data_IF_984925744295
#
_entry.id   IF_984925744295
#
_cell.length_a   1.000
_cell.length_b   1.000
_cell.length_c   1.000
_cell.angle_alpha   90.00
_cell.angle_beta   90.00
_cell.angle_gamma   90.00
#
_symmetry.space_group_name_H-M   'P 1'
#
loop_
_entity.id
_entity.type
_entity.pdbx_description
1 polymer ?
#
# COMPACT_ATOMS: atom_id res chain seq x y z
N UNK A 1 -4.92 18.87 -15.28
CA UNK A 1 -6.19 19.01 -14.29
C UNK A 1 -6.45 17.56 -14.97
N UNK A 2 -5.81 16.48 -13.78
CA UNK A 2 -6.09 15.51 -13.61
C UNK A 2 -8.20 14.74 -13.11
N UNK A 3 -8.58 13.92 -14.24
CA UNK A 3 -10.06 14.21 -13.58
C UNK A 3 -10.41 12.62 -13.47
N UNK A 4 -10.05 11.99 -12.41
CA UNK A 4 -10.61 10.71 -11.78
C UNK A 4 -10.62 10.77 -10.22
N UNK A 5 -11.37 10.10 -9.59
CA UNK A 5 -11.05 9.64 -8.49
C UNK A 5 -10.27 8.31 -7.96
N UNK A 6 -9.86 8.05 -8.89
CA UNK A 6 -9.05 7.34 -9.09
C UNK A 6 -7.32 7.22 -8.74
N UNK A 7 -7.45 8.78 -9.73
CA UNK A 7 -5.86 9.63 -9.62
C UNK A 7 -5.47 9.31 -7.99
N UNK A 8 -4.26 8.90 -7.48
CA UNK A 8 -4.00 8.99 -5.77
C UNK A 8 -4.09 10.63 -6.02
N UNK A 9 -3.94 11.52 -4.84
CA UNK A 9 -3.28 12.86 -4.70
C UNK A 9 -2.07 12.87 -5.43
N UNK A 10 -1.27 12.97 -6.71
CA UNK A 10 -0.52 13.52 -7.47
C UNK A 10 0.38 14.73 -6.43
N UNK A 11 1.58 14.33 -6.11
CA UNK A 11 2.10 15.52 -5.60
C UNK A 11 2.08 16.89 -6.64
N UNK A 12 1.41 17.83 -5.67
CA UNK A 12 1.59 19.46 -6.27
C UNK A 12 3.08 19.59 -7.22
N UNK A 13 4.13 19.09 -6.88
CA UNK A 13 5.67 18.84 -6.80
C UNK A 13 5.89 17.86 -8.11
N UNK A 14 6.58 18.57 -8.60
CA UNK A 14 7.60 17.52 -9.42
C UNK A 14 8.55 16.49 -8.45
N UNK A 15 8.70 14.89 -9.07
CA UNK A 15 9.72 14.72 -8.15
C UNK A 15 10.88 15.35 -8.79
N UNK A 16 11.77 15.36 -7.99
CA UNK A 16 13.40 16.08 -7.93
C UNK A 16 14.33 15.10 -7.88
N UNK A 17 15.57 14.82 -8.21
CA UNK A 17 15.93 14.21 -7.78
C UNK A 17 16.77 14.30 -6.47
N UNK A 18 16.85 15.18 -5.98
CA UNK A 18 17.46 15.85 -3.99
C UNK A 18 16.32 15.01 -3.31
N UNK A 19 14.99 15.14 -3.69
CA UNK A 19 14.03 14.64 -2.81
C UNK A 19 13.26 13.14 -2.95
N UNK A 20 13.60 13.12 -4.08
CA UNK A 20 12.81 11.46 -4.77
C UNK A 20 12.47 11.02 -3.75
N UNK A 21 13.31 10.48 -3.13
CA UNK A 21 13.36 8.97 -1.75
C UNK A 21 12.39 9.74 -0.40
N UNK A 22 11.86 10.73 -0.44
CA UNK A 22 10.91 11.30 0.86
C UNK A 22 9.79 11.17 0.18
N UNK A 23 10.09 11.85 -1.56
CA UNK A 23 8.82 12.20 -2.39
C UNK A 23 8.15 10.71 -2.57
N UNK A 24 8.57 9.21 -2.41
CA UNK A 24 8.41 8.12 -2.83
C UNK A 24 7.51 7.85 -1.49
N UNK A 25 8.35 8.12 -0.14
CA UNK A 25 8.46 7.55 0.80
C UNK A 25 6.80 8.19 1.38
N UNK A 26 6.30 9.13 1.01
CA UNK A 26 5.29 10.21 1.85
C UNK A 26 4.07 9.62 0.64
N UNK A 27 4.40 9.50 -0.48
CA UNK A 27 3.14 8.62 -1.23
C UNK A 27 3.00 7.12 -1.01
N UNK A 28 3.85 6.58 -0.66
CA UNK A 28 3.80 4.83 -0.14
C UNK A 28 3.09 5.22 1.50
N UNK A 29 3.54 6.17 2.25
CA UNK A 29 2.65 6.34 3.72
C UNK A 29 1.40 6.56 3.31
N UNK A 30 1.01 7.57 2.44
CA UNK A 30 -0.59 7.95 1.93
C UNK A 30 -1.36 6.81 1.69
N UNK A 31 -0.51 5.77 0.75
CA UNK A 31 -1.32 4.91 0.36
C UNK A 31 -1.93 4.07 0.47
N UNK A 32 -0.73 3.81 1.70
CA UNK A 32 -0.51 2.44 2.41
C UNK A 32 -1.50 2.57 3.99
N UNK A 33 -2.01 4.02 4.22
CA UNK A 33 -2.76 4.08 5.25
C UNK A 33 -4.55 4.70 5.05
N UNK A 34 -4.59 4.43 3.11
CA UNK A 34 -6.10 4.28 2.63
C UNK A 34 -6.67 2.51 3.23
N UNK A 35 -7.55 3.04 4.12
CA UNK A 35 -8.18 1.60 4.90
C UNK A 35 -8.43 1.02 4.08
N UNK A 36 -9.79 1.39 2.68
CA UNK A 36 -10.17 1.00 2.05
C UNK A 36 -9.49 0.27 0.62
N UNK A 37 -8.29 0.37 0.90
CA UNK A 37 -7.10 0.10 -0.13
C UNK A 37 -6.61 -1.25 0.48
N UNK A 38 -5.98 -0.69 2.10
CA UNK A 38 -5.20 -1.83 2.41
C UNK A 38 -5.48 -1.70 4.00
N UNK A 39 -5.19 -2.81 4.48
CA UNK A 39 -5.89 -3.20 5.97
C UNK A 39 -5.62 -4.36 6.50
N UNK A 40 -5.12 -4.68 7.34
CA UNK A 40 -5.33 -6.29 8.38
C UNK A 40 -6.79 -6.33 8.86
N UNK A 41 -7.38 -7.40 8.30
CA UNK A 41 -8.74 -7.73 8.67
C UNK A 41 -8.21 -8.85 9.78
N UNK A 42 -8.78 -8.45 10.68
CA UNK A 42 -8.64 -9.34 12.26
C UNK A 42 -9.58 -10.87 12.69
N UNK A 43 -10.93 -10.37 11.88
CA UNK A 43 -12.05 -11.58 11.33
C UNK A 43 -11.49 -12.54 10.30
N UNK A 44 -10.65 -12.32 9.58
CA UNK A 44 -9.96 -13.42 8.53
C UNK A 44 -8.15 -13.60 8.71
N UNK A 45 -7.64 -13.07 9.68
CA UNK A 45 -6.71 -13.20 10.16
C UNK A 45 -5.48 -12.75 8.83
N UNK A 46 -6.08 -12.01 8.07
CA UNK A 46 -5.23 -11.82 6.06
C UNK A 46 -4.89 -10.12 5.91
N UNK A 47 -4.07 -9.32 5.72
CA UNK A 47 -3.69 -8.31 4.69
C UNK A 47 -4.70 -8.31 3.94
N UNK A 48 -5.10 -7.63 3.52
CA UNK A 48 -6.15 -7.69 2.64
C UNK A 48 -5.39 -6.04 1.61
N UNK A 49 -4.90 -6.26 0.48
CA UNK A 49 -4.06 -5.46 -0.19
C UNK A 49 -4.87 -5.08 -1.42
N UNK A 50 -4.50 -3.49 -2.13
CA UNK A 50 -5.01 -3.46 -3.21
C UNK A 50 -4.49 -4.79 -4.54
N UNK A 51 -5.16 -4.73 -5.28
CA UNK A 51 -4.92 -5.32 -6.51
C UNK A 51 -3.43 -4.76 -7.41
N UNK A 52 -2.95 -3.44 -6.94
CA UNK A 52 -1.85 -3.05 -7.81
C UNK A 52 -0.89 -4.18 -7.39
N UNK A 53 -0.78 -4.13 -6.37
CA UNK A 53 0.45 -5.12 -5.93
C UNK A 53 -0.06 -6.47 -6.39
N UNK A 54 -0.86 -7.33 -6.92
CA UNK A 54 -1.18 -8.40 -7.93
C UNK A 54 -0.02 -8.14 -9.29
N UNK A 55 -0.37 -6.98 -9.89
CA UNK A 55 -0.10 -6.62 -11.01
C UNK A 55 0.96 -6.45 -10.87
N UNK A 56 2.26 -5.74 -9.55
CA UNK A 56 3.49 -5.32 -9.83
C UNK A 56 3.92 -6.03 -8.65
N UNK A 57 3.25 -7.44 -8.32
CA UNK A 57 3.73 -8.43 -7.34
C UNK A 57 4.96 -9.10 -8.10
N UNK A 58 5.81 -8.87 -8.45
CA UNK A 58 6.94 -9.55 -9.55
C UNK A 58 8.02 -8.95 -8.94
N UNK A 59 7.94 -7.43 -8.75
CA UNK A 59 9.29 -6.43 -8.86
C UNK A 59 9.24 -6.14 -6.87
N UNK A 60 8.18 -6.59 -6.10
CA UNK A 60 8.53 -6.75 -4.61
C UNK A 60 9.33 -8.04 -4.39
N UNK A 61 9.81 -9.07 -5.24
CA UNK A 61 10.74 -9.94 -5.17
C UNK A 61 12.16 -9.65 -5.29
N UNK A 62 12.47 -8.50 -5.95
CA UNK A 62 13.77 -8.08 -6.70
C UNK A 62 14.66 -7.82 -5.87
N UNK A 63 14.33 -7.55 -4.43
CA UNK A 63 15.15 -7.35 -3.38
C UNK A 63 15.39 -5.64 -3.07
N UNK A 64 14.79 -5.00 -4.42
CA UNK A 64 14.82 -3.62 -4.06
C UNK A 64 14.82 -2.55 -2.78
N UNK A 65 15.93 -2.38 -2.06
CA UNK A 65 16.34 -1.73 -0.61
C UNK A 65 16.32 -2.91 0.54
N UNK A 66 16.46 -3.95 0.20
CA UNK A 66 16.36 -5.38 1.10
C UNK A 66 14.82 -5.84 1.19
N UNK A 67 13.62 -5.26 0.32
CA UNK A 67 12.04 -5.70 -0.08
C UNK A 67 12.73 -7.35 -0.75
N UNK A 68 11.99 -8.18 -0.51
CA UNK A 68 11.93 -9.47 -1.13
C UNK A 68 10.82 -10.07 -1.19
N UNK A 69 9.77 -9.34 -0.74
CA UNK A 69 8.38 -9.79 -0.75
C UNK A 69 7.14 -8.48 -0.43
N UNK A 70 6.04 -8.79 -0.24
CA UNK A 70 4.98 -8.19 -0.08
C UNK A 70 4.63 -7.70 1.13
N UNK A 71 4.94 -8.98 2.05
CA UNK A 71 4.87 -9.15 3.55
C UNK A 71 6.05 -7.98 3.83
N UNK A 72 6.89 -8.34 3.47
CA UNK A 72 8.02 -7.58 3.79
C UNK A 72 7.84 -5.84 3.83
N UNK A 73 7.47 -5.65 2.33
CA UNK A 73 7.22 -4.33 2.25
C UNK A 73 5.96 -3.55 3.13
N UNK A 74 5.13 -4.50 3.43
CA UNK A 74 3.76 -3.81 4.34
C UNK A 74 4.44 -3.87 5.99
N UNK A 75 5.73 -4.68 6.30
CA UNK A 75 5.66 -4.96 7.87
C UNK A 75 6.53 -3.10 8.32
N UNK A 76 7.03 -3.01 7.10
CA UNK A 76 7.38 -0.91 7.36
C UNK A 76 6.11 0.10 7.22
N UNK A 77 5.14 -0.64 6.97
CA UNK A 77 3.90 0.29 7.01
C UNK A 77 2.58 -0.56 8.06
N UNK A 78 3.33 -1.30 8.82
CA UNK A 78 2.30 -2.21 9.96
C UNK A 78 1.19 -1.25 11.12
N UNK A 79 1.85 0.30 11.18
CA UNK A 79 1.01 1.27 12.27
C UNK A 79 0.29 1.82 11.28
N UNK A 80 -0.02 2.12 10.00
CA UNK A 80 -0.75 2.31 8.69
C UNK A 80 -2.07 1.18 8.37
N UNK A 81 -1.37 -0.09 8.52
CA UNK A 81 -1.87 -1.11 8.55
C UNK A 81 -2.80 -2.03 9.49
N UNK A 82 -2.96 -1.48 10.62
CA UNK A 82 -3.56 -2.05 11.71
C UNK A 82 -3.83 -1.01 13.34
N UNK A 83 -5.11 -1.36 13.64
CA UNK A 83 -5.37 -0.54 15.18
C UNK A 83 -4.51 -1.54 16.02
N UNK A 84 -4.93 -2.53 16.22
CA UNK A 84 -4.43 -3.38 17.45
C UNK A 84 -2.99 -3.68 17.49
N UNK A 85 -2.47 -3.50 18.47
CA UNK A 85 -0.50 -3.53 18.70
C UNK A 85 -0.65 -5.29 18.02
N UNK A 86 -1.62 -6.31 18.51
CA UNK A 86 -1.20 -7.18 18.06
C UNK A 86 -0.86 -7.78 16.89
N UNK A 87 -1.80 -7.01 16.14
CA UNK A 87 -2.07 -6.88 14.79
C UNK A 87 -0.38 -6.73 14.21
N UNK A 88 -0.47 -5.37 14.55
CA UNK A 88 1.27 -4.72 14.02
C UNK A 88 2.16 -5.71 14.29
N UNK A 89 2.00 -6.16 15.29
CA UNK A 89 3.37 -7.30 15.51
C UNK A 89 3.04 -8.06 14.49
N UNK A 90 2.14 -8.89 14.43
CA UNK A 90 1.92 -9.90 13.19
C UNK A 90 2.41 -9.04 11.73
N UNK A 91 2.25 -8.49 11.21
CA UNK A 91 2.45 -7.70 9.88
C UNK A 91 3.83 -7.20 10.12
N UNK A 92 4.50 -7.10 11.10
CA UNK A 92 5.96 -6.67 11.48
C UNK A 92 6.93 -8.32 11.56
N UNK A 93 6.18 -8.76 12.15
CA UNK A 93 6.86 -10.40 11.67
C UNK A 93 6.83 -11.17 10.39
N UNK A 94 6.16 -10.41 9.36
CA UNK A 94 5.55 -11.11 8.49
C UNK A 94 4.89 -12.59 8.20
N UNK A 95 3.92 -12.38 9.20
CA UNK A 95 3.80 -13.55 9.29
C UNK A 95 1.95 -13.23 9.20
N UNK A 96 1.67 -13.16 7.72
CA UNK A 96 0.34 -12.95 7.44
C UNK A 96 0.14 -13.02 5.95
N UNK A 97 -0.88 -13.85 5.90
CA UNK A 97 -1.31 -14.40 4.68
C UNK A 97 -1.83 -12.91 3.83
N UNK A 98 -1.37 -12.59 2.52
CA UNK A 98 -1.99 -11.38 1.81
C UNK A 98 -3.02 -12.14 0.34
N UNK A 99 -4.27 -11.24 1.03
CA UNK A 99 -5.75 -11.63 0.28
C UNK A 99 -5.56 -9.70 -0.96
N UNK A 100 -5.95 -9.78 -2.13
CA UNK A 100 -6.06 -8.69 -2.91
C UNK A 100 -7.28 -8.28 -2.85
N UNK A 101 -7.62 -7.05 -2.86
CA UNK A 101 -8.98 -6.73 -2.74
C UNK A 101 -9.70 -6.17 -4.40
N UNK A 102 -10.99 -6.30 -4.77
CA UNK A 102 -11.01 -6.45 -5.89
C UNK A 102 -10.98 -4.73 -6.15
N UNK A 103 -10.53 -4.51 -7.22
CA UNK A 103 -10.25 -3.23 -8.04
C UNK A 103 -11.68 -2.34 -8.46
N UNK A 104 -12.44 -1.92 -7.39
CA UNK A 104 -13.33 -0.79 -7.78
C UNK A 104 -13.14 -0.52 -8.93
N UNK A 105 -13.18 -0.67 -10.12
CA UNK A 105 -13.09 0.47 -11.30
C UNK A 105 -13.78 1.76 -11.57
N UNK A 106 -14.70 2.15 -10.38
CA UNK A 106 -15.55 3.20 -10.79
C UNK A 106 -15.08 4.29 -10.16
N UNK A 107 -14.54 5.23 -11.48
CA UNK A 107 -14.28 6.44 -11.94
C UNK A 107 -15.47 7.47 -11.75
N UNK A 108 -15.37 8.36 -11.19
CA UNK A 108 -15.86 9.52 -10.77
C UNK A 108 -17.51 9.18 -12.33
N UNK A 109 -18.63 8.82 -12.05
CA UNK A 109 -19.86 9.55 -12.27
C UNK A 109 -20.79 10.19 -11.76
N UNK A 110 -19.67 11.44 -12.30
CA UNK A 110 -20.13 12.94 -11.52
C UNK A 110 -20.93 13.65 -12.81
N UNK A 111 -22.20 12.80 -12.82
CA UNK A 111 -23.16 13.57 -14.13
C UNK A 111 -23.39 14.67 -13.98
#
# INVERSE_FOLDING_TARGET
NCASVGCPMLREEAFVPERLEAQLEEQALRFMSDRSRNRFNPTSGKLEVSKIFDWYGGDFKLGHKGIASLPAFASNYAVQLADAPADRERIRAKDVSVTFLDYDWKLNDAR
#
